data_IF_033473375113
#
_entry.id   IF_033473375113
#
_cell.length_a   1.000
_cell.length_b   1.000
_cell.length_c   1.000
_cell.angle_alpha   90.00
_cell.angle_beta   90.00
_cell.angle_gamma   90.00
#
_symmetry.space_group_name_H-M   'P 1'
#
loop_
_entity.id
_entity.type
_entity.pdbx_description
1 polymer ?
#
# COMPACT_ATOMS: atom_id res chain seq x y z
N UNK A 1 26.87 -6.66 62.67
CA UNK A 1 25.97 -5.65 62.60
C UNK A 1 26.22 -6.26 60.73
N UNK A 2 25.16 -6.52 60.37
CA UNK A 2 24.62 -7.23 59.27
C UNK A 2 24.29 -6.08 57.94
N UNK A 3 24.96 -6.52 57.02
CA UNK A 3 25.10 -5.57 56.02
C UNK A 3 23.80 -5.68 54.98
N UNK A 4 23.13 -4.52 54.55
CA UNK A 4 21.67 -4.79 54.38
C UNK A 4 21.98 -5.12 52.45
N UNK A 5 21.20 -5.71 51.79
CA UNK A 5 21.52 -6.07 49.80
C UNK A 5 21.18 -5.04 49.38
N UNK A 6 22.11 -4.51 48.54
CA UNK A 6 20.98 -3.44 47.69
C UNK A 6 20.35 -3.69 46.51
N UNK A 7 19.68 -3.65 46.04
CA UNK A 7 18.05 -4.32 45.12
C UNK A 7 19.04 -4.03 43.84
N UNK A 8 19.44 -4.93 42.86
CA UNK A 8 19.83 -5.01 41.76
C UNK A 8 18.21 -4.46 40.62
N UNK A 9 18.15 -3.03 40.70
CA UNK A 9 17.45 -2.35 39.57
C UNK A 9 18.20 -2.04 38.50
N UNK A 10 18.05 -3.77 37.67
CA UNK A 10 18.44 -3.30 36.24
C UNK A 10 17.65 -2.51 35.40
N UNK A 11 18.26 -1.01 35.09
CA UNK A 11 18.11 -0.04 34.88
C UNK A 11 18.66 -0.29 33.38
N UNK A 12 17.99 -0.64 32.52
CA UNK A 12 18.36 -0.54 31.16
C UNK A 12 18.23 0.95 30.36
N UNK A 13 19.60 1.28 30.00
CA UNK A 13 19.26 2.57 29.74
C UNK A 13 18.25 2.30 28.38
N UNK A 14 17.43 3.78 28.54
CA UNK A 14 16.69 4.03 27.31
C UNK A 14 16.67 4.43 26.24
N UNK A 15 16.71 3.76 25.45
CA UNK A 15 17.95 4.44 23.87
C UNK A 15 17.17 5.81 23.79
N UNK A 16 17.71 7.27 23.74
CA UNK A 16 17.04 8.43 23.21
C UNK A 16 16.76 8.36 21.61
N UNK A 17 16.84 7.61 21.06
CA UNK A 17 17.00 7.63 19.41
C UNK A 17 15.25 7.72 19.31
N UNK A 18 15.10 6.97 20.18
CA UNK A 18 13.28 6.68 19.83
C UNK A 18 12.42 7.27 19.60
N UNK A 19 12.76 8.58 21.10
CA UNK A 19 11.66 9.45 21.55
C UNK A 19 11.60 10.62 21.24
N UNK A 20 11.97 11.03 19.52
CA UNK A 20 11.83 12.71 19.17
C UNK A 20 11.28 12.31 17.97
N UNK A 21 11.14 11.03 17.39
CA UNK A 21 11.19 11.47 15.37
C UNK A 21 8.79 11.61 15.42
N UNK A 22 8.72 12.87 15.00
CA UNK A 22 7.40 12.87 15.11
C UNK A 22 7.11 12.09 13.19
N UNK A 23 6.03 11.55 13.42
CA UNK A 23 5.55 10.63 12.16
C UNK A 23 4.46 11.53 11.85
N UNK A 24 4.02 12.16 10.27
CA UNK A 24 3.58 12.88 10.00
C UNK A 24 2.56 12.34 8.55
N UNK A 25 1.53 12.56 7.87
CA UNK A 25 0.61 11.53 6.80
C UNK A 25 0.59 12.73 5.93
N UNK A 26 0.53 12.77 4.67
CA UNK A 26 0.30 13.55 3.56
C UNK A 26 -0.91 11.86 3.12
N UNK A 27 -2.33 12.66 3.00
CA UNK A 27 -3.23 11.68 2.67
C UNK A 27 -3.73 11.84 1.22
N UNK A 28 -3.41 11.19 0.40
CA UNK A 28 -3.92 11.35 -0.98
C UNK A 28 -4.94 10.48 -1.67
N UNK A 29 -6.01 11.04 -1.91
CA UNK A 29 -7.26 10.95 -2.06
C UNK A 29 -8.04 11.28 -3.63
N UNK A 30 -8.37 10.51 -4.35
CA UNK A 30 -8.81 10.61 -5.55
C UNK A 30 -9.92 10.49 -6.16
N UNK A 31 -10.85 11.28 -6.50
CA UNK A 31 -12.24 11.47 -6.14
C UNK A 31 -12.65 11.81 -7.30
N UNK A 32 -14.00 10.93 -7.69
CA UNK A 32 -14.47 11.32 -9.49
C UNK A 32 -15.64 11.65 -8.81
N UNK A 33 -15.77 12.77 -9.25
CA UNK A 33 -16.89 13.98 -8.80
C UNK A 33 -17.23 14.74 -10.35
N UNK A 34 -18.79 13.64 -10.38
CA UNK A 34 -19.45 13.79 -11.70
C UNK A 34 -20.47 15.07 -11.05
N UNK A 35 -21.00 15.29 -9.91
CA UNK A 35 -21.28 16.32 -10.00
C UNK A 35 -21.46 16.97 -8.23
N UNK A 36 -21.99 17.88 -8.29
CA UNK A 36 -21.99 18.85 -6.78
C UNK A 36 -22.22 17.73 -5.39
N UNK A 37 -23.29 17.18 -5.88
CA UNK A 37 -24.03 15.99 -4.82
C UNK A 37 -23.11 14.83 -4.60
N UNK A 38 -22.24 14.54 -5.74
CA UNK A 38 -21.29 13.76 -5.18
C UNK A 38 -20.26 14.38 -4.50
N UNK A 39 -19.81 15.57 -4.97
CA UNK A 39 -18.29 15.98 -4.24
C UNK A 39 -19.38 15.88 -2.92
N UNK A 40 -20.26 17.17 -2.37
CA UNK A 40 -21.14 16.69 -1.37
C UNK A 40 -20.47 15.57 -0.29
N UNK A 41 -21.21 14.69 -0.96
CA UNK A 41 -21.41 13.35 -0.27
C UNK A 41 -19.89 12.53 -0.15
N UNK A 42 -19.28 13.07 -1.04
CA UNK A 42 -17.79 11.84 -0.88
C UNK A 42 -17.06 13.40 0.06
N UNK A 43 -16.60 13.88 -0.74
CA UNK A 43 -15.53 14.99 0.06
C UNK A 43 -15.99 15.44 1.69
N UNK A 44 -16.72 15.50 1.60
CA UNK A 44 -16.75 16.04 2.69
C UNK A 44 -17.53 14.57 4.13
N UNK A 45 -17.63 13.60 3.56
CA UNK A 45 -17.64 12.66 4.06
C UNK A 45 -16.30 12.13 4.75
N UNK A 46 -14.95 11.78 3.41
CA UNK A 46 -13.93 11.42 3.75
C UNK A 46 -12.82 12.34 4.94
N UNK A 47 -13.54 13.72 4.61
CA UNK A 47 -12.86 14.18 5.84
C UNK A 47 -13.50 14.60 7.00
N UNK A 48 -15.02 14.29 6.94
CA UNK A 48 -15.68 13.84 8.90
C UNK A 48 -14.86 12.87 8.98
N UNK A 49 -14.59 11.07 8.13
CA UNK A 49 -14.24 10.31 8.99
C UNK A 49 -12.70 10.44 9.28
N UNK A 50 -11.78 11.13 8.22
CA UNK A 50 -10.24 10.97 8.41
C UNK A 50 -10.25 11.48 10.27
N UNK A 51 -10.39 11.61 10.96
CA UNK A 51 -9.82 11.51 12.87
C UNK A 51 -10.26 10.09 13.13
N UNK A 52 -11.28 9.37 12.30
CA UNK A 52 -11.16 7.98 12.82
C UNK A 52 -10.16 6.93 12.35
N UNK A 53 -8.95 7.54 12.02
CA UNK A 53 -7.95 6.91 11.50
C UNK A 53 -6.98 7.02 12.28
N UNK A 54 -7.37 7.73 13.56
CA UNK A 54 -6.57 7.47 14.69
C UNK A 54 -7.29 7.17 15.97
N UNK A 55 -6.64 6.45 17.04
CA UNK A 55 -7.31 5.88 18.41
C UNK A 55 -7.47 7.40 19.36
N UNK A 56 -8.51 6.96 20.34
CA UNK A 56 -9.03 7.77 21.28
C UNK A 56 -7.68 8.89 21.74
N UNK A 57 -6.62 7.44 22.32
CA UNK A 57 -5.54 8.40 22.83
C UNK A 57 -4.10 9.09 22.01
N UNK A 58 -4.46 9.16 21.09
CA UNK A 58 -3.94 9.50 19.63
C UNK A 58 -4.52 10.64 18.78
N UNK A 59 -6.03 11.21 19.31
CA UNK A 59 -6.84 12.22 18.51
C UNK A 59 -6.72 13.52 19.65
N UNK A 60 -5.25 13.63 20.10
CA UNK A 60 -5.30 15.14 20.31
C UNK A 60 -5.23 15.89 19.48
N UNK A 61 -5.71 17.37 19.82
CA UNK A 61 -5.74 18.72 19.05
C UNK A 61 -4.35 18.63 18.00
N UNK A 62 -2.92 18.23 18.86
CA UNK A 62 -1.52 18.22 18.10
C UNK A 62 -1.04 17.28 17.26
N UNK A 63 -1.97 15.74 17.40
CA UNK A 63 -1.86 15.17 15.78
C UNK A 63 -2.80 15.45 14.99
N UNK A 64 -3.73 15.80 14.50
CA UNK A 64 -4.58 16.52 13.78
C UNK A 64 -3.62 17.39 12.88
N UNK A 65 -2.84 18.17 13.73
CA UNK A 65 -2.04 19.26 12.94
C UNK A 65 -0.56 18.45 12.02
N UNK A 66 -0.76 16.91 12.21
CA UNK A 66 0.60 16.45 11.21
C UNK A 66 -0.22 15.69 9.99
N UNK A 67 -1.52 16.03 10.44
CA UNK A 67 -2.49 15.44 8.69
C UNK A 67 -2.50 16.53 8.01
N UNK A 68 -2.31 16.13 6.90
CA UNK A 68 -2.62 17.15 5.73
C UNK A 68 -3.15 16.12 4.64
N UNK A 69 -4.49 16.44 3.87
CA UNK A 69 -4.98 16.12 3.32
C UNK A 69 -5.33 16.12 1.43
N UNK A 70 -4.67 15.28 0.63
CA UNK A 70 -5.20 15.84 -1.03
C UNK A 70 -6.43 15.29 -1.41
N UNK A 71 -7.36 16.05 -1.88
CA UNK A 71 -8.45 15.39 -2.70
C UNK A 71 -8.20 15.91 -4.23
N UNK A 72 -7.82 15.00 -4.90
CA UNK A 72 -7.74 15.19 -6.36
C UNK A 72 -9.28 14.58 -7.18
N UNK A 73 -9.82 15.64 -7.54
CA UNK A 73 -10.71 15.82 -7.63
C UNK A 73 -11.11 15.50 -9.45
N UNK A 74 -11.65 14.45 -9.91
CA UNK A 74 -11.41 14.62 -11.49
C UNK A 74 -13.01 15.10 -11.78
N UNK A 75 -13.01 16.59 -12.71
CA UNK A 75 -14.31 17.02 -13.33
C UNK A 75 -13.72 18.19 -13.56
N UNK A 76 -14.50 19.06 -14.63
CA UNK A 76 -14.60 20.30 -14.58
C UNK A 76 -14.50 21.22 -13.32
N UNK A 77 -13.31 21.94 -12.82
CA UNK A 77 -13.28 23.05 -11.99
C UNK A 77 -14.44 23.81 -12.56
N UNK A 78 -15.28 24.23 -11.79
CA UNK A 78 -15.83 25.45 -11.77
C UNK A 78 -16.35 26.60 -11.03
N UNK A 79 -16.86 27.94 -10.58
CA UNK A 79 -16.47 28.58 -9.71
C UNK A 79 -17.92 28.47 -8.96
N UNK A 80 -18.96 27.29 -9.52
CA UNK A 80 -19.64 26.94 -8.58
C UNK A 80 -19.37 25.20 -7.25
N UNK A 81 -18.62 24.48 -8.10
CA UNK A 81 -17.67 23.77 -7.52
C UNK A 81 -16.71 24.14 -6.29
N UNK A 82 -15.72 25.09 -6.92
CA UNK A 82 -15.38 25.97 -5.54
C UNK A 82 -16.01 26.81 -5.10
N UNK A 83 -16.98 27.20 -4.99
CA UNK A 83 -17.86 27.62 -3.73
C UNK A 83 -18.48 26.74 -3.09
N UNK A 84 -19.03 25.75 -3.09
CA UNK A 84 -19.35 24.67 -2.46
C UNK A 84 -18.21 23.89 -1.69
N UNK A 85 -17.30 23.71 -2.30
CA UNK A 85 -16.10 23.11 -1.88
C UNK A 85 -15.74 24.05 -0.43
N UNK A 86 -15.37 25.15 -0.64
CA UNK A 86 -15.42 26.79 0.32
C UNK A 86 -16.27 26.30 1.63
N UNK A 87 -17.74 26.48 1.13
CA UNK A 87 -18.56 26.04 2.12
C UNK A 87 -18.88 24.76 2.78
N UNK A 88 -18.47 24.02 2.36
CA UNK A 88 -18.40 22.80 2.85
C UNK A 88 -17.22 22.44 3.80
N UNK A 89 -15.99 22.74 3.61
CA UNK A 89 -15.32 23.35 4.32
C UNK A 89 -15.53 23.81 5.60
N UNK A 90 -16.16 25.36 5.46
CA UNK A 90 -16.68 26.33 6.86
C UNK A 90 -17.78 25.82 7.16
N UNK A 91 -18.30 24.47 7.24
CA UNK A 91 -19.58 24.04 8.13
C UNK A 91 -18.81 22.96 8.68
N UNK A 92 -17.86 22.16 7.75
CA UNK A 92 -16.69 21.42 8.72
C UNK A 92 -15.84 22.00 9.93
N UNK A 93 -15.66 23.02 9.72
CA UNK A 93 -14.77 23.57 10.56
C UNK A 93 -15.63 24.27 11.54
N UNK A 94 -16.52 24.31 11.30
CA UNK A 94 -17.90 25.05 12.69
C UNK A 94 -18.19 24.11 13.42
N UNK A 95 -18.45 22.58 12.54
CA UNK A 95 -19.15 21.44 13.06
C UNK A 95 -18.67 20.65 14.50
N UNK A 96 -16.79 20.60 14.08
CA UNK A 96 -16.08 20.26 14.81
C UNK A 96 -14.69 20.82 14.83
N UNK A 97 -14.33 21.33 15.58
CA UNK A 97 -13.23 22.23 15.67
C UNK A 97 -11.90 21.98 15.63
N UNK A 98 -11.93 20.37 15.47
CA UNK A 98 -10.41 19.54 15.47
C UNK A 98 -10.53 18.99 13.87
N UNK A 99 -11.66 19.22 13.45
CA UNK A 99 -11.01 19.66 11.46
C UNK A 99 -10.52 21.26 10.97
N UNK A 100 -10.90 21.84 11.96
CA UNK A 100 -9.52 22.81 11.43
C UNK A 100 -8.59 22.72 11.64
N UNK A 101 -8.08 21.96 12.28
CA UNK A 101 -6.61 21.77 12.24
C UNK A 101 -5.78 20.70 11.02
N UNK A 102 -6.74 20.34 10.43
CA UNK A 102 -6.22 19.17 9.37
C UNK A 102 -6.23 20.06 8.07
N UNK A 103 -4.81 20.16 7.61
CA UNK A 103 -4.39 20.86 6.17
C UNK A 103 -4.94 20.24 5.04
N UNK A 104 -5.72 20.84 4.11
CA UNK A 104 -6.02 20.39 2.90
C UNK A 104 -5.70 20.96 1.68
N UNK A 105 -5.63 20.38 0.38
CA UNK A 105 -5.81 21.25 -0.54
C UNK A 105 -6.74 20.46 -2.14
N UNK A 106 -7.36 20.74 -2.81
CA UNK A 106 -8.07 20.43 -3.82
C UNK A 106 -7.16 20.52 -4.96
N UNK A 107 -7.37 19.63 -5.28
CA UNK A 107 -6.27 19.51 -7.29
C UNK A 107 -7.77 18.47 -7.86
N UNK A 108 -7.92 19.84 -8.81
CA UNK A 108 -8.82 19.43 -10.37
C UNK A 108 -8.02 18.94 -11.36
N UNK A 109 -8.70 17.55 -12.06
CA UNK A 109 -8.10 17.51 -13.10
C UNK A 109 -9.00 16.75 -14.04
N UNK A 110 -8.76 16.32 -15.57
CA UNK A 110 -10.03 15.35 -15.92
C UNK A 110 -8.68 14.38 -16.82
N UNK A 111 -9.08 13.52 -17.02
CA UNK A 111 -8.39 12.66 -18.19
C UNK A 111 -9.60 12.21 -19.34
N UNK A 112 -8.20 11.44 -20.47
CA UNK A 112 -9.16 10.92 -21.77
C UNK A 112 -8.65 12.02 -22.47
N UNK A 113 -9.22 12.19 -23.56
CA UNK A 113 -8.86 12.65 -25.28
C UNK A 113 -8.67 13.78 -25.42
N UNK A 114 -9.77 14.77 -24.32
CA UNK A 114 -9.66 16.46 -23.93
C UNK A 114 -9.19 16.77 -22.68
N UNK A 115 -8.76 15.29 -21.74
CA UNK A 115 -8.22 15.53 -20.14
C UNK A 115 -6.78 16.46 -20.43
N UNK A 116 -6.28 16.62 -19.11
CA UNK A 116 -5.32 17.69 -18.34
C UNK A 116 -4.17 16.49 -18.36
N UNK A 117 -4.80 15.47 -17.97
CA UNK A 117 -3.73 13.92 -17.82
C UNK A 117 -4.46 12.63 -18.52
N UNK A 118 -3.85 11.91 -18.89
CA UNK A 118 -3.60 10.33 -19.71
C UNK A 118 -4.70 10.59 -21.06
N UNK A 119 -4.07 11.59 -21.89
CA UNK A 119 -4.88 11.99 -23.01
C UNK A 119 -4.81 10.68 -24.20
N UNK A 120 -4.00 9.46 -24.03
CA UNK A 120 -3.95 8.53 -25.12
C UNK A 120 -4.75 7.01 -24.18
N UNK A 121 -5.52 7.43 -23.40
CA UNK A 121 -6.32 6.35 -22.65
C UNK A 121 -7.34 6.95 -22.01
N UNK A 122 -8.70 7.05 -23.00
CA UNK A 122 -9.88 7.77 -22.71
C UNK A 122 -10.93 6.53 -21.76
N UNK A 123 -10.40 5.03 -22.46
CA UNK A 123 -11.74 4.23 -21.82
C UNK A 123 -11.69 3.42 -20.52
N UNK A 124 -10.46 4.05 -19.90
CA UNK A 124 -10.04 3.35 -18.10
C UNK A 124 -9.84 4.23 -17.80
N UNK A 125 -9.97 4.30 -16.32
CA UNK A 125 -9.62 5.25 -15.31
C UNK A 125 -8.36 5.16 -15.13
N UNK A 126 -7.39 6.06 -14.88
CA UNK A 126 -5.70 6.43 -15.31
C UNK A 126 -5.24 6.47 -13.68
N UNK A 127 -5.06 5.45 -13.17
CA UNK A 127 -4.91 5.44 -12.03
C UNK A 127 -3.40 6.06 -11.31
N UNK A 128 -2.35 5.40 -11.84
CA UNK A 128 -0.80 5.89 -12.29
C UNK A 128 -0.85 7.35 -12.83
N UNK A 129 -1.21 8.00 -13.30
CA UNK A 129 -1.52 8.97 -14.30
C UNK A 129 -2.35 9.86 -12.90
N UNK A 130 -3.32 9.81 -12.63
CA UNK A 130 -3.97 10.26 -11.11
C UNK A 130 -2.75 10.69 -10.25
N UNK A 131 -2.20 9.56 -9.52
CA UNK A 131 -1.16 9.51 -8.65
C UNK A 131 0.01 9.94 -8.82
N UNK A 132 0.67 9.75 -9.88
CA UNK A 132 1.80 11.05 -10.47
C UNK A 132 1.31 12.13 -10.67
N UNK A 133 0.38 12.51 -11.25
CA UNK A 133 0.09 14.21 -11.66
C UNK A 133 -0.64 14.73 -9.57
N UNK A 134 -1.44 14.08 -8.94
CA UNK A 134 -1.09 14.29 -7.68
C UNK A 134 -0.28 14.60 -6.77
N UNK A 135 0.59 13.64 -6.86
CA UNK A 135 1.92 13.51 -6.25
C UNK A 135 3.16 14.88 -6.57
N UNK A 136 2.93 15.20 -7.60
CA UNK A 136 3.92 16.26 -8.20
C UNK A 136 3.27 17.50 -8.58
N UNK A 137 2.21 17.64 -7.72
CA UNK A 137 1.53 18.79 -8.35
C UNK A 137 1.91 19.98 -6.93
N UNK A 138 2.35 20.97 -7.20
CA UNK A 138 2.95 22.24 -6.23
C UNK A 138 1.78 22.69 -5.12
N UNK A 139 0.73 22.00 -4.63
CA UNK A 139 -0.14 22.54 -3.73
C UNK A 139 -0.08 20.53 -2.85
N UNK A 140 0.51 20.09 -3.45
CA UNK A 140 1.19 18.84 -2.72
C UNK A 140 2.60 18.81 -2.02
N UNK A 141 3.51 19.67 -2.89
CA UNK A 141 4.71 19.84 -2.77
C UNK A 141 4.67 21.16 -1.11
N UNK A 142 4.28 21.90 -1.48
CA UNK A 142 3.15 22.59 0.04
C UNK A 142 3.10 22.29 1.35
N UNK A 143 2.29 21.41 0.87
CA UNK A 143 1.95 20.75 2.25
C UNK A 143 2.78 20.09 2.72
N UNK A 144 3.84 19.35 2.15
CA UNK A 144 4.72 18.63 2.89
C UNK A 144 6.06 19.42 3.43
N UNK A 145 6.40 20.32 2.77
CA UNK A 145 6.97 21.69 3.03
C UNK A 145 6.53 22.55 4.37
N UNK A 146 5.17 22.26 4.95
CA UNK A 146 4.52 22.99 5.90
C UNK A 146 4.00 21.89 6.35
N UNK A 147 4.07 20.76 6.78
CA UNK A 147 4.18 19.31 7.85
C UNK A 147 5.71 19.44 8.07
N UNK A 148 6.85 19.99 7.53
CA UNK A 148 7.78 19.65 8.36
C UNK A 148 8.73 21.24 8.93
N UNK A 149 7.60 22.53 8.75
CA UNK A 149 7.81 23.66 8.97
C UNK A 149 8.35 23.56 10.46
N UNK A 150 7.20 23.31 11.39
CA UNK A 150 7.96 23.63 12.70
C UNK A 150 9.09 22.06 13.07
N UNK A 151 8.74 20.93 12.47
CA UNK A 151 9.69 19.78 12.80
C UNK A 151 10.47 19.15 11.73
N UNK A 152 11.25 20.06 11.11
CA UNK A 152 12.27 19.50 9.83
C UNK A 152 12.76 18.16 10.06
N UNK A 153 12.97 17.74 10.84
CA UNK A 153 13.39 16.38 10.91
C UNK A 153 12.17 15.20 10.98
N UNK A 154 11.18 15.49 11.31
CA UNK A 154 9.88 14.50 11.20
C UNK A 154 9.88 13.52 9.88
N UNK A 155 9.15 12.58 10.01
CA UNK A 155 8.63 11.74 9.01
C UNK A 155 7.59 11.93 8.52
N UNK A 156 7.74 11.90 7.03
CA UNK A 156 6.37 12.30 6.18
C UNK A 156 6.19 11.15 5.49
N UNK A 157 4.91 10.81 5.91
CA UNK A 157 4.31 9.54 4.90
C UNK A 157 3.76 10.00 3.64
N UNK A 158 3.49 9.90 2.99
CA UNK A 158 1.83 9.85 1.73
C UNK A 158 1.61 8.22 1.80
N UNK A 159 0.07 8.35 2.46
CA UNK A 159 -0.69 7.97 2.24
C UNK A 159 -1.83 8.07 1.26
N UNK A 160 -1.39 6.54 0.35
CA UNK A 160 -2.33 6.24 -0.34
C UNK A 160 -3.71 6.13 0.00
N UNK A 161 -4.77 6.18 -0.83
CA UNK A 161 -5.94 6.24 -0.48
C UNK A 161 -7.05 6.24 -1.29
N UNK A 162 -7.91 5.49 -1.70
CA UNK A 162 -9.01 5.70 -2.63
C UNK A 162 -10.27 6.08 -2.21
N UNK A 163 -11.08 6.70 -2.72
CA UNK A 163 -12.49 7.39 -2.59
C UNK A 163 -13.97 5.64 -2.07
N UNK A 164 -13.26 4.58 -2.07
CA UNK A 164 -14.25 3.75 -1.88
C UNK A 164 -14.33 3.73 0.21
N UNK A 165 -13.49 4.13 -0.02
CA UNK A 165 -13.23 4.27 2.02
C UNK A 165 -14.16 4.49 2.78
N UNK A 166 -14.54 3.81 3.77
CA UNK A 166 -15.73 3.77 4.72
C UNK A 166 -15.63 4.06 6.04
N UNK A 167 -14.55 3.87 6.25
CA UNK A 167 -13.51 3.93 7.66
C UNK A 167 -12.05 3.89 7.86
N UNK A 168 -11.79 4.76 8.17
CA UNK A 168 -10.14 4.74 8.97
C UNK A 168 -9.95 3.93 9.20
N UNK A 169 -10.63 3.40 10.35
CA UNK A 169 -10.42 2.23 11.60
C UNK A 169 -9.46 2.43 11.96
N UNK A 170 -8.56 3.15 13.07
CA UNK A 170 -7.74 3.84 13.46
C UNK A 170 -6.23 3.52 12.75
N UNK A 171 -5.99 3.56 11.66
CA UNK A 171 -5.14 2.84 11.11
C UNK A 171 -3.64 3.98 10.28
N UNK A 172 -4.01 5.26 11.45
CA UNK A 172 -3.16 6.03 11.07
C UNK A 172 -2.31 5.76 12.34
N UNK A 173 -2.77 5.25 13.31
CA UNK A 173 -2.57 4.96 15.25
C UNK A 173 -1.08 3.54 15.02
N UNK A 174 -1.88 2.65 13.73
CA UNK A 174 -1.53 1.61 12.91
C UNK A 174 -0.08 1.71 12.97
N UNK A 175 -0.39 3.07 11.80
CA UNK A 175 0.92 2.87 10.76
C UNK A 175 2.09 3.77 11.96
N UNK A 176 1.38 4.88 12.91
CA UNK A 176 2.49 5.21 13.58
C UNK A 176 3.26 4.14 15.08
N UNK A 177 2.54 2.95 14.73
CA UNK A 177 3.07 2.26 16.28
C UNK A 177 3.88 1.48 15.45
N UNK A 178 3.61 0.80 13.90
CA UNK A 178 4.17 0.24 13.33
C UNK A 178 6.12 0.67 12.95
N UNK A 179 5.75 2.29 12.54
CA UNK A 179 7.32 2.87 12.67
C UNK A 179 7.56 2.80 13.80
N UNK A 180 7.31 3.09 14.88
CA UNK A 180 7.62 3.00 16.12
C UNK A 180 8.64 1.86 16.48
N UNK A 181 7.63 0.57 16.19
CA UNK A 181 7.96 -1.10 16.35
C UNK A 181 9.50 -1.17 15.51
N UNK A 182 9.52 -0.70 14.43
CA UNK A 182 10.29 -0.86 12.99
C UNK A 182 11.90 0.07 13.56
N UNK A 183 12.08 1.46 13.86
CA UNK A 183 12.80 2.28 14.96
C UNK A 183 13.46 1.29 16.08
N UNK A 184 12.47 1.18 17.02
CA UNK A 184 12.93 -0.02 17.63
C UNK A 184 13.78 -1.05 17.61
N UNK A 185 13.69 -2.00 16.37
CA UNK A 185 14.43 -2.87 15.87
C UNK A 185 15.53 -2.49 15.53
N UNK A 186 16.14 -1.75 14.35
CA UNK A 186 17.18 -1.10 14.07
C UNK A 186 17.54 0.54 13.23
N UNK A 187 16.67 1.23 14.38
CA UNK A 187 16.96 2.42 14.02
C UNK A 187 16.57 3.03 12.60
N UNK A 188 15.91 1.93 12.00
CA UNK A 188 15.38 2.60 10.09
C UNK A 188 13.97 2.27 10.40
N UNK A 189 13.34 3.27 9.50
CA UNK A 189 11.53 3.67 9.55
C UNK A 189 11.19 2.94 8.31
N UNK A 190 10.30 2.39 8.70
CA UNK A 190 9.83 2.07 6.82
C UNK A 190 10.02 3.30 6.34
N UNK A 191 10.21 2.27 4.52
CA UNK A 191 10.26 3.27 3.72
C UNK A 191 8.48 3.00 3.23
N UNK A 192 8.30 2.18 2.67
CA UNK A 192 6.83 1.56 2.54
C UNK A 192 6.10 0.46 3.66
N UNK A 193 4.80 1.10 4.23
CA UNK A 193 4.17 -0.13 5.06
C UNK A 193 2.71 -0.09 4.40
N UNK A 194 1.87 -1.20 4.62
CA UNK A 194 0.54 -1.17 4.43
C UNK A 194 0.25 -2.47 5.36
N UNK A 195 -1.07 -1.76 6.18
CA UNK A 195 -2.04 -3.17 6.78
C UNK A 195 -3.05 -3.35 5.65
N UNK A 196 -3.60 -3.64 4.23
CA UNK A 196 -4.30 -4.17 3.60
C UNK A 196 -5.89 -3.43 4.02
N UNK A 197 -6.98 -3.45 3.25
CA UNK A 197 -8.01 -3.09 3.38
C UNK A 197 -8.95 -4.42 3.77
N UNK A 198 -10.38 -4.28 3.85
CA UNK A 198 -11.09 -5.24 4.39
C UNK A 198 -12.82 -4.59 3.87
N UNK A 199 -13.58 -5.07 3.78
CA UNK A 199 -14.78 -4.93 3.31
C UNK A 199 -15.05 -5.38 5.18
N UNK A 200 -16.78 -4.49 5.27
CA UNK A 200 -17.23 -4.46 6.59
C UNK A 200 -17.50 -5.94 7.04
N UNK A 201 -17.66 -6.27 8.18
CA UNK A 201 -17.89 -7.83 8.69
C UNK A 201 -19.57 -8.20 8.25
N UNK A 202 -20.40 -7.46 8.19
CA UNK A 202 -21.77 -7.68 7.69
C UNK A 202 -21.56 -8.20 6.13
N UNK A 203 -20.86 -7.83 5.36
CA UNK A 203 -20.81 -8.29 3.92
C UNK A 203 -20.11 -9.94 3.47
N UNK A 204 -21.03 -10.23 2.60
CA UNK A 204 -20.21 -11.31 2.08
C UNK A 204 -18.97 -11.73 1.75
N UNK A 205 -18.49 -10.75 1.49
CA UNK A 205 -16.97 -10.44 0.81
C UNK A 205 -16.05 -10.76 1.87
N UNK A 206 -16.58 -10.20 3.15
CA UNK A 206 -15.74 -10.23 4.59
C UNK A 206 -14.53 -11.08 4.40
N UNK A 207 -15.08 -12.18 5.05
CA UNK A 207 -14.20 -13.74 5.03
C UNK A 207 -13.45 -13.32 3.90
N UNK A 208 -13.56 -13.76 2.54
CA UNK A 208 -12.93 -13.46 0.77
C UNK A 208 -12.12 -12.07 1.10
N UNK A 209 -11.92 -11.19 1.75
CA UNK A 209 -11.05 -10.05 1.51
C UNK A 209 -10.37 -9.84 2.94
N UNK A 210 -10.51 -10.53 3.81
CA UNK A 210 -10.00 -11.25 5.44
C UNK A 210 -9.11 -12.16 4.87
N UNK A 211 -9.09 -12.85 3.97
CA UNK A 211 -8.18 -14.15 3.86
C UNK A 211 -7.13 -13.69 2.84
N UNK A 212 -7.81 -13.00 1.77
CA UNK A 212 -6.77 -12.27 0.52
C UNK A 212 -5.72 -11.36 1.43
N UNK A 213 -6.35 -10.67 2.50
CA UNK A 213 -5.09 -10.04 3.43
C UNK A 213 -4.39 -10.35 4.03
N UNK A 214 -5.00 -11.36 5.17
CA UNK A 214 -4.04 -12.63 5.48
C UNK A 214 -3.10 -13.21 4.83
N UNK A 215 -3.40 -13.26 3.68
CA UNK A 215 -2.20 -14.60 2.47
C UNK A 215 -1.20 -13.37 2.38
N UNK A 216 -1.26 -12.12 2.21
CA UNK A 216 -0.44 -11.21 2.13
C UNK A 216 0.71 -10.52 3.18
N UNK A 217 -0.08 -10.92 4.48
CA UNK A 217 0.12 -11.11 6.39
C UNK A 217 1.53 -12.11 6.06
N UNK A 218 0.88 -13.25 5.76
CA UNK A 218 1.99 -14.08 5.34
C UNK A 218 3.08 -14.46 4.56
N UNK A 219 2.62 -13.91 3.49
CA UNK A 219 4.09 -13.53 2.82
C UNK A 219 4.60 -12.47 3.00
N UNK A 220 4.52 -11.28 3.25
CA UNK A 220 5.21 -10.43 3.70
C UNK A 220 6.13 -10.63 5.50
N UNK A 221 5.87 -11.62 6.17
CA UNK A 221 6.54 -12.31 7.13
C UNK A 221 7.67 -12.90 6.90
N UNK A 222 7.71 -14.05 5.33
CA UNK A 222 8.98 -14.11 4.62
C UNK A 222 9.42 -12.98 4.11
N UNK A 223 8.90 -12.29 2.83
CA UNK A 223 9.72 -11.41 2.41
C UNK A 223 8.83 -10.36 1.51
N UNK A 224 8.88 -8.93 2.44
CA UNK A 224 7.98 -8.13 2.44
C UNK A 224 7.64 -7.32 1.05
N UNK A 225 8.67 -7.68 -0.28
CA UNK A 225 9.07 -7.06 -1.18
C UNK A 225 8.22 -8.47 -2.12
N UNK A 226 7.26 -9.26 -1.57
CA UNK A 226 7.01 -10.57 -2.61
C UNK A 226 5.26 -10.03 -2.27
N UNK A 227 5.17 -9.22 -1.78
CA UNK A 227 3.40 -8.53 -1.52
C UNK A 227 3.39 -7.77 -2.57
N UNK A 228 2.36 -8.04 -3.23
CA UNK A 228 1.64 -6.65 -4.14
C UNK A 228 1.40 -5.84 -2.74
N UNK A 229 1.58 -4.56 -2.53
CA UNK A 229 0.72 -3.47 -1.68
C UNK A 229 -0.73 -3.26 -2.50
N UNK A 230 -1.91 -3.39 -2.02
CA UNK A 230 -3.01 -3.59 -2.28
C UNK A 230 -3.33 -1.95 -2.35
N UNK A 231 -3.46 -1.24 -3.90
CA UNK A 231 -4.60 -0.35 -4.12
C UNK A 231 -5.99 -0.26 -3.16
N UNK A 232 -6.76 0.08 -1.95
CA UNK A 232 -6.22 1.80 -2.31
C UNK A 232 -5.09 2.23 -1.22
N UNK A 233 -4.57 1.39 -0.56
CA UNK A 233 -3.83 1.33 0.89
C UNK A 233 -2.00 0.71 1.01
N UNK A 234 -1.78 2.39 1.13
CA UNK A 234 0.02 1.61 1.28
C UNK A 234 0.45 3.59 1.16
N UNK A 235 1.35 3.37 2.36
CA UNK A 235 2.49 4.94 2.85
C UNK A 235 3.27 4.47 2.61
N UNK A 236 4.56 5.38 2.07
CA UNK A 236 5.49 5.72 1.17
C UNK A 236 6.04 7.17 2.11
N UNK A 237 7.28 6.91 2.58
CA UNK A 237 8.13 7.76 3.59
C UNK A 237 8.75 8.42 1.86
N UNK A 238 8.76 9.73 2.33
CA UNK A 238 9.21 10.75 1.20
C UNK A 238 10.62 11.09 2.03
N UNK A 239 11.80 11.10 1.15
CA UNK A 239 13.01 11.46 1.21
C UNK A 239 13.40 12.65 2.16
N UNK A 240 13.86 12.69 2.92
CA UNK A 240 14.45 13.76 3.91
C UNK A 240 14.76 14.85 3.06
N UNK A 241 14.65 16.27 2.95
CA UNK A 241 15.08 16.82 1.65
C UNK A 241 14.17 17.25 0.77
N UNK A 242 13.31 16.14 0.53
CA UNK A 242 12.41 16.47 -0.64
C UNK A 242 10.83 16.65 -0.35
N UNK A 243 10.74 17.49 -1.41
CA UNK A 243 8.88 18.02 -1.10
C UNK A 243 7.82 17.21 -1.68
N UNK A 244 8.49 15.96 -2.20
CA UNK A 244 7.03 14.80 -2.84
C UNK A 244 8.29 13.53 -2.63
N UNK A 245 7.47 12.59 -3.23
CA UNK A 245 8.17 10.99 -3.62
C UNK A 245 8.55 11.19 -4.97
N UNK A 246 9.88 11.25 -5.25
CA UNK A 246 10.76 11.36 -6.47
C UNK A 246 10.47 9.88 -7.73
N UNK A 247 10.27 9.46 -7.12
CA UNK A 247 9.99 7.92 -7.70
C UNK A 247 8.59 8.07 -9.01
N UNK A 248 8.36 7.25 -9.60
CA UNK A 248 7.35 7.75 -10.81
C UNK A 248 6.26 6.21 -10.47
N UNK A 249 4.90 6.52 -10.41
CA UNK A 249 3.62 5.84 -10.60
C UNK A 249 3.47 5.24 -12.38
N UNK A 250 4.89 5.38 -13.06
CA UNK A 250 4.45 5.52 -14.62
C UNK A 250 5.96 4.73 -14.56
N UNK A 251 5.76 3.39 -15.42
CA UNK A 251 7.17 2.88 -16.01
C UNK A 251 7.41 3.49 -17.07
N UNK A 252 8.91 3.63 -17.08
CA UNK A 252 9.38 4.16 -18.39
C UNK A 252 8.62 3.51 -19.94
N UNK A 253 8.76 3.99 -20.86
CA UNK A 253 8.29 3.55 -21.81
C UNK A 253 7.00 2.43 -21.70
N UNK A 254 5.93 3.07 -20.79
CA UNK A 254 4.81 1.96 -20.83
C UNK A 254 3.91 1.74 -21.80
N UNK A 255 3.64 1.20 -22.46
CA UNK A 255 2.44 0.76 -23.88
C UNK A 255 1.15 1.03 -23.05
N UNK A 256 -0.44 1.02 -23.56
CA UNK A 256 -1.32 1.39 -23.16
C UNK A 256 -1.42 0.46 -22.05
N UNK A 257 -1.68 -1.07 -22.61
CA UNK A 257 -1.83 -2.23 -21.79
C UNK A 257 -0.96 -1.92 -20.00
N UNK A 258 -0.07 -1.40 -20.02
CA UNK A 258 0.88 -1.31 -18.83
C UNK A 258 0.62 -0.29 -17.70
N UNK A 259 -0.65 0.04 -17.73
CA UNK A 259 -1.37 1.21 -16.66
C UNK A 259 -2.00 0.75 -15.23
N UNK A 260 -1.79 -0.64 -15.24
CA UNK A 260 -1.96 -1.62 -13.86
C UNK A 260 -0.75 -1.52 -12.93
N UNK A 261 -0.75 -2.18 -11.48
CA UNK A 261 -0.32 -2.12 -10.04
C UNK A 261 0.69 -0.62 -9.93
N UNK A 262 0.16 0.10 -9.65
CA UNK A 262 0.57 1.57 -9.33
C UNK A 262 1.97 1.49 -8.20
N UNK A 263 1.49 0.75 -7.24
CA UNK A 263 2.26 0.41 -6.21
C UNK A 263 3.53 -0.29 -6.63
N UNK A 264 3.06 -1.67 -7.29
CA UNK A 264 4.45 -2.19 -7.97
C UNK A 264 5.33 -1.55 -8.86
N UNK A 265 5.25 -0.60 -9.58
CA UNK A 265 5.85 0.47 -10.60
C UNK A 265 6.65 1.35 -9.04
N UNK A 266 5.79 1.73 -8.71
CA UNK A 266 6.57 2.54 -7.38
C UNK A 266 7.65 2.01 -6.66
N UNK A 267 7.11 1.18 -6.20
CA UNK A 267 7.67 0.23 -5.21
C UNK A 267 9.33 -0.32 -5.83
N UNK A 268 9.16 -0.73 -6.95
CA UNK A 268 10.62 -1.09 -8.10
C UNK A 268 11.67 -0.03 -8.02
N UNK A 269 11.04 1.30 -8.36
CA UNK A 269 11.88 2.44 -8.05
C UNK A 269 12.51 2.58 -7.13
N UNK A 270 11.67 2.54 -5.66
CA UNK A 270 11.38 3.13 -4.47
C UNK A 270 13.30 1.97 -3.94
N UNK A 271 13.14 1.09 -4.53
CA UNK A 271 14.27 -0.04 -4.19
C UNK A 271 15.58 0.59 -4.75
N UNK A 272 15.85 1.78 -5.57
CA UNK A 272 17.21 2.09 -5.75
C UNK A 272 17.52 3.14 -4.98
N UNK A 273 16.71 3.83 -3.47
CA UNK A 273 17.11 4.54 -3.04
C UNK A 273 18.13 3.98 -1.84
N UNK A 274 18.53 2.59 -1.93
CA UNK A 274 19.28 1.68 -1.12
C UNK A 274 18.69 0.80 -0.35
N UNK A 275 19.05 1.29 0.79
CA UNK A 275 17.95 0.35 2.60
C UNK A 275 16.78 0.63 2.09
N UNK A 276 16.25 -0.35 1.52
CA UNK A 276 14.54 0.33 1.83
C UNK A 276 14.24 -1.25 2.78
N UNK A 277 12.92 -0.51 3.81
CA UNK A 277 12.27 -1.32 4.23
C UNK A 277 10.92 -0.98 4.37
N UNK A 278 10.36 -2.35 3.94
CA UNK A 278 8.90 -2.83 3.75
C UNK A 278 8.53 -3.44 4.61
N UNK A 279 6.74 -3.15 4.91
CA UNK A 279 6.11 -3.47 5.55
C UNK A 279 4.72 -3.98 5.34
N UNK A 280 4.36 -5.28 5.52
CA UNK A 280 3.12 -5.18 5.52
C UNK A 280 2.83 -5.77 7.04
N UNK A 281 1.80 -5.58 7.62
CA UNK A 281 1.09 -6.12 8.70
C UNK A 281 -0.14 -6.35 9.05
N UNK A 282 -0.86 -7.35 9.78
CA UNK A 282 -1.65 -7.62 10.24
C UNK A 282 -2.50 -6.77 11.09
N UNK A 283 -2.19 -5.59 11.47
CA UNK A 283 -2.80 -4.41 12.52
C UNK A 283 -3.76 -3.78 11.33
N UNK A 284 -4.75 -3.08 12.33
CA UNK A 284 -6.28 -2.79 11.68
C UNK A 284 -5.94 -1.83 10.46
N UNK A 285 -6.64 -2.63 9.49
CA UNK A 285 -6.84 -2.48 7.49
C UNK A 285 -7.99 -1.02 7.41
N UNK A 286 -7.59 -0.52 6.44
CA UNK A 286 -8.93 0.36 6.23
C UNK A 286 -10.12 -0.64 5.79
N UNK A 287 -11.44 0.14 5.71
CA UNK A 287 -12.62 -0.54 5.77
C UNK A 287 -12.64 0.30 4.42
N UNK A 288 -13.17 -0.18 3.24
CA UNK A 288 -14.16 0.15 1.80
C UNK A 288 -15.05 -0.82 1.59
N UNK A 289 -15.92 -0.13 0.95
CA UNK A 289 -17.49 -0.43 0.37
C UNK A 289 -16.50 -1.30 -0.57
N UNK A 290 -17.52 -2.45 -0.79
CA UNK A 290 -17.31 -3.22 -1.66
C UNK A 290 -17.16 -2.49 -3.41
N UNK A 291 -16.16 -2.88 -3.85
CA UNK A 291 -15.71 -2.41 -4.90
C UNK A 291 -16.85 -3.38 -6.62
N UNK A 292 -17.54 -2.81 -7.38
CA UNK A 292 -18.29 -3.16 -8.13
C UNK A 292 -17.26 -4.32 -9.24
N UNK A 293 -16.05 -4.45 -9.04
CA UNK A 293 -15.17 -5.41 -9.30
C UNK A 293 -14.82 -6.34 -8.70
N UNK A 294 -15.34 -6.26 -7.08
CA UNK A 294 -15.32 -7.92 -6.54
C UNK A 294 -16.17 -8.72 -6.94
N UNK A 295 -15.56 -9.98 -6.85
CA UNK A 295 -16.83 -10.84 -7.21
C UNK A 295 -16.60 -12.04 -6.22
N UNK A 296 -17.46 -13.06 -5.70
CA UNK A 296 -17.44 -14.40 -5.50
C UNK A 296 -17.15 -15.51 -6.20
N UNK A 297 -16.31 -16.25 -5.56
CA UNK A 297 -16.14 -18.04 -6.26
C UNK A 297 -15.73 -19.21 -5.02
N UNK A 298 -16.47 -20.09 -5.82
CA UNK A 298 -15.60 -21.38 -4.82
C UNK A 298 -13.81 -21.64 -4.99
N UNK A 299 -13.40 -20.40 -5.07
CA UNK A 299 -11.83 -20.11 -4.88
C UNK A 299 -11.43 -18.74 -4.04
N UNK A 300 -12.53 -18.18 -3.83
CA UNK A 300 -12.82 -16.90 -2.74
C UNK A 300 -12.70 -15.69 -3.79
N UNK A 301 -12.04 -14.71 -3.46
CA UNK A 301 -12.28 -13.54 -4.21
C UNK A 301 -11.51 -13.06 -5.30
N UNK A 302 -12.55 -13.12 -5.65
CA UNK A 302 -12.29 -12.59 -7.36
C UNK A 302 -11.96 -11.03 -7.87
N UNK A 303 -10.67 -10.56 -8.12
CA UNK A 303 -10.63 -8.98 -8.26
C UNK A 303 -8.93 -9.38 -9.25
N UNK A 304 -8.85 -8.39 -10.21
CA UNK A 304 -7.43 -8.25 -10.69
C UNK A 304 -6.34 -8.09 -9.99
N UNK A 305 -5.97 -8.35 -8.26
CA UNK A 305 -5.54 -8.28 -7.52
C UNK A 305 -5.36 -9.09 -6.82
N UNK A 306 -6.30 -10.10 -6.36
CA UNK A 306 -6.19 -10.77 -5.20
C UNK A 306 -5.07 -11.79 -5.29
N UNK A 307 -4.65 -12.07 -4.19
CA UNK A 307 -3.90 -12.98 -3.73
C UNK A 307 -3.98 -14.48 -3.65
N UNK A 308 -5.49 -14.56 -3.30
CA UNK A 308 -5.86 -16.06 -3.52
C UNK A 308 -6.10 -16.27 -4.63
N UNK A 309 -6.45 -15.80 -5.94
CA UNK A 309 -5.93 -16.83 -7.03
C UNK A 309 -4.73 -17.05 -7.54
N UNK A 310 -4.55 -17.75 -8.26
CA UNK A 310 -3.02 -18.43 -8.45
C UNK A 310 -2.54 -17.87 -9.65
N UNK A 311 -2.58 -17.16 -10.82
CA UNK A 311 -2.08 -16.43 -11.93
C UNK A 311 -1.99 -14.87 -10.89
N UNK A 312 -3.05 -14.36 -10.27
CA UNK A 312 -3.00 -13.38 -9.47
C UNK A 312 -1.95 -13.29 -8.51
N UNK A 313 -1.84 -14.42 -7.83
CA UNK A 313 -0.23 -14.54 -6.56
C UNK A 313 0.41 -14.47 -7.79
N UNK A 314 0.96 -14.97 -8.76
CA UNK A 314 1.89 -15.56 -9.59
C UNK A 314 2.24 -14.09 -10.32
N UNK A 315 1.51 -13.55 -9.98
CA UNK A 315 1.37 -11.75 -11.00
C UNK A 315 2.51 -10.90 -9.60
N UNK A 316 1.68 -10.55 -8.36
CA UNK A 316 1.76 -9.83 -7.25
C UNK A 316 3.05 -10.36 -6.76
N UNK A 317 3.94 -11.52 -7.32
CA UNK A 317 5.26 -12.04 -6.57
C UNK A 317 6.23 -11.28 -7.31
N UNK A 318 6.01 -10.98 -8.68
CA UNK A 318 7.12 -10.13 -9.95
C UNK A 318 6.62 -8.66 -8.99
N UNK A 319 5.41 -8.25 -8.74
CA UNK A 319 4.81 -6.75 -9.04
C UNK A 319 6.05 -5.30 -8.39
N UNK A 320 6.83 -5.91 -7.50
CA UNK A 320 7.78 -4.84 -6.97
C UNK A 320 9.03 -5.10 -7.27
N UNK A 321 9.17 -5.84 -8.33
CA UNK A 321 10.79 -5.99 -9.25
C UNK A 321 11.81 -7.25 -8.14
N UNK A 322 11.08 -7.49 -7.00
CA UNK A 322 12.27 -8.69 -6.51
C UNK A 322 12.21 -9.53 -7.31
N UNK A 323 11.91 -10.39 -7.69
CA UNK A 323 11.94 -11.25 -8.54
C UNK A 323 11.68 -10.92 -10.21
N UNK A 324 12.96 -10.49 -11.08
CA UNK A 324 13.11 -10.36 -12.15
C UNK A 324 13.07 -11.52 -12.80
N UNK A 325 12.35 -11.89 -14.57
CA UNK A 325 12.22 -12.70 -14.92
C UNK A 325 13.56 -13.07 -15.69
N UNK A 326 14.86 -12.22 -15.70
CA UNK A 326 15.77 -11.97 -16.54
C UNK A 326 16.94 -13.08 -15.76
N UNK A 327 16.62 -13.01 -14.53
CA UNK A 327 17.84 -13.91 -12.87
C UNK A 327 17.25 -14.99 -12.74
N UNK A 328 16.38 -15.79 -13.50
CA UNK A 328 15.51 -16.36 -12.69
C UNK A 328 15.24 -17.84 -13.18
N UNK A 329 16.61 -18.05 -14.27
CA UNK A 329 16.37 -19.49 -15.34
C UNK A 329 17.77 -20.23 -14.96
N UNK A 330 18.54 -21.36 -15.02
CA UNK A 330 19.76 -22.15 -14.91
C UNK A 330 20.16 -22.62 -15.94
N UNK A 331 20.69 -22.84 -16.85
CA UNK A 331 21.48 -23.88 -17.08
C UNK A 331 21.35 -24.44 -18.26
N UNK A 332 20.23 -23.45 -19.99
CA UNK A 332 20.44 -24.40 -20.94
C UNK A 332 20.78 -23.02 -21.86
N UNK A 333 20.72 -21.90 -22.25
CA UNK A 333 21.50 -21.17 -23.16
C UNK A 333 22.36 -19.79 -22.48
N UNK A 334 23.47 -20.08 -22.62
CA UNK A 334 24.43 -18.85 -22.58
C UNK A 334 24.32 -18.04 -23.46
N UNK A 335 23.90 -17.72 -24.52
CA UNK A 335 23.82 -16.86 -25.66
C UNK A 335 22.86 -16.32 -25.57
N UNK A 336 21.49 -16.38 -24.93
CA UNK A 336 20.44 -14.89 -25.42
C UNK A 336 20.47 -14.29 -24.35
N UNK A 337 20.78 -14.56 -22.96
CA UNK A 337 20.83 -13.28 -21.84
C UNK A 337 21.92 -12.01 -22.15
N UNK A 338 23.00 -12.45 -22.63
CA UNK A 338 23.93 -11.96 -22.76
C UNK A 338 23.82 -10.62 -24.25
N UNK A 339 22.45 -10.58 -24.53
CA UNK A 339 21.77 -8.99 -25.54
C UNK A 339 21.21 -8.80 -24.44
N UNK A 340 20.48 -8.49 -23.34
CA UNK A 340 19.49 -8.09 -22.77
C UNK A 340 18.16 -8.41 -22.97
N UNK A 341 17.77 -9.38 -23.80
CA UNK A 341 16.29 -9.88 -24.21
C UNK A 341 16.07 -11.12 -23.48
N UNK A 342 14.96 -11.26 -23.03
CA UNK A 342 14.36 -12.48 -22.05
C UNK A 342 14.49 -13.64 -22.65
N UNK A 343 14.68 -14.73 -22.79
CA UNK A 343 14.03 -15.81 -23.02
C UNK A 343 12.78 -15.69 -23.53
N UNK A 344 11.80 -16.25 -24.72
CA UNK A 344 10.98 -16.41 -24.94
C UNK A 344 9.72 -17.54 -24.21
N UNK A 345 9.18 -16.70 -23.90
CA UNK A 345 8.33 -17.81 -22.54
C UNK A 345 8.47 -17.90 -20.87
N UNK A 346 9.87 -16.82 -20.98
CA UNK A 346 10.25 -17.59 -19.64
C UNK A 346 9.77 -16.43 -18.46
N UNK A 347 8.69 -15.61 -18.57
CA UNK A 347 7.58 -14.89 -17.97
C UNK A 347 6.45 -16.10 -17.48
N UNK A 348 6.32 -17.04 -18.69
CA UNK A 348 5.01 -17.98 -18.54
C UNK A 348 5.71 -19.40 -17.63
N UNK A 349 6.70 -19.76 -17.60
CA UNK A 349 7.65 -20.91 -17.13
C UNK A 349 8.00 -20.39 -15.38
N UNK A 350 7.90 -19.18 -15.09
CA UNK A 350 7.94 -18.71 -13.61
C UNK A 350 6.89 -18.70 -13.17
N UNK A 351 5.59 -18.08 -13.48
CA UNK A 351 4.27 -18.26 -13.13
C UNK A 351 4.27 -19.03 -12.86
N UNK A 352 4.10 -20.34 -14.29
CA UNK A 352 3.66 -22.00 -13.84
C UNK A 352 3.98 -22.72 -12.63
N UNK A 353 5.32 -22.74 -12.45
CA UNK A 353 6.39 -22.64 -11.53
C UNK A 353 5.65 -22.63 -9.85
N UNK A 354 5.31 -21.36 -9.50
CA UNK A 354 4.33 -19.96 -8.83
C UNK A 354 3.52 -21.05 -8.74
N UNK A 355 2.11 -21.12 -9.58
CA UNK A 355 0.90 -21.86 -9.42
C UNK A 355 0.81 -23.07 -8.88
N UNK A 356 1.91 -24.03 -9.65
CA UNK A 356 2.43 -25.47 -9.39
C UNK A 356 2.21 -25.47 -7.61
N UNK A 357 3.28 -24.63 -7.12
CA UNK A 357 4.00 -25.02 -6.43
C UNK A 357 2.52 -24.48 -4.90
N UNK A 358 2.11 -23.34 -5.44
CA UNK A 358 0.53 -22.55 -4.79
C UNK A 358 -0.72 -23.50 -4.66
N UNK A 359 -0.56 -24.38 -5.98
CA UNK A 359 -1.53 -25.19 -6.11
C UNK A 359 -1.71 -26.95 -5.46
N UNK A 360 -0.37 -26.93 -5.11
CA UNK A 360 0.27 -28.45 -4.69
C UNK A 360 -0.68 -28.90 -3.57
N UNK A 361 -0.90 -30.39 -4.00
CA UNK A 361 -2.15 -30.64 -2.74
C UNK A 361 -1.80 -31.36 -1.31
N UNK A 362 -0.71 -31.68 -1.16
CA UNK A 362 0.13 -32.01 0.27
C UNK A 362 1.35 -31.47 -0.13
N UNK A 363 1.69 -31.70 1.45
CA UNK A 363 3.67 -31.14 1.90
C UNK A 363 4.50 -31.74 0.86
N UNK A 364 4.42 -33.10 1.06
CA UNK A 364 5.05 -34.18 0.14
C UNK A 364 5.40 -33.41 -1.42
N UNK A 365 4.42 -33.47 -1.69
CA UNK A 365 4.14 -32.96 -3.42
C UNK A 365 4.83 -31.06 -3.42
N UNK A 366 4.71 -30.36 -2.64
CA UNK A 366 5.24 -29.31 -2.37
C UNK A 366 6.38 -29.07 -2.07
N UNK A 367 7.58 -30.47 -0.97
CA UNK A 367 8.60 -30.20 -0.79
C UNK A 367 9.64 -30.85 -2.28
N UNK A 368 8.78 -32.07 -3.58
CA UNK A 368 9.08 -32.73 -4.65
C UNK A 368 9.20 -31.62 -5.54
N UNK A 369 8.24 -30.54 -5.26
CA UNK A 369 7.93 -29.25 -6.62
C UNK A 369 9.15 -28.28 -6.18
N UNK A 370 9.68 -27.88 -4.60
CA UNK A 370 10.28 -27.05 -4.36
C UNK A 370 11.69 -27.51 -4.77
N UNK A 371 11.98 -28.37 -4.68
CA UNK A 371 13.50 -29.23 -5.51
C UNK A 371 13.81 -29.03 -6.84
N UNK A 372 12.19 -28.70 -7.43
CA UNK A 372 12.91 -28.40 -8.87
C UNK A 372 13.31 -26.76 -9.64
N UNK A 373 13.04 -26.11 -8.38
CA UNK A 373 13.17 -24.45 -8.32
C UNK A 373 13.91 -24.25 -9.43
N UNK A 374 13.74 -23.28 -10.31
CA UNK A 374 13.91 -23.09 -11.82
C UNK A 374 15.02 -21.99 -11.80
N UNK A 375 14.42 -20.94 -10.14
CA UNK A 375 15.21 -19.21 -10.06
C UNK A 375 16.59 -20.03 -9.47
N UNK A 376 17.74 -18.88 -10.46
CA UNK A 376 19.10 -18.93 -10.12
C UNK A 376 18.74 -17.73 -9.57
N UNK A 377 18.73 -17.62 -8.92
CA UNK A 377 18.62 -16.48 -7.57
C UNK A 377 19.87 -16.58 -6.70
N UNK A 378 20.51 -15.60 -6.05
CA UNK A 378 21.44 -16.29 -4.77
C UNK A 378 19.98 -16.64 -3.80
N UNK A 379 20.64 -17.74 -3.42
CA UNK A 379 19.82 -18.87 -3.00
C UNK A 379 18.93 -17.90 -1.94
N UNK A 380 19.21 -17.31 -1.40
CA UNK A 380 18.24 -16.70 -0.09
C UNK A 380 16.85 -16.22 -1.08
N UNK A 381 16.86 -15.01 -2.01
CA UNK A 381 15.83 -15.10 -2.54
C UNK A 381 14.69 -16.01 -2.97
N UNK A 382 15.69 -17.01 -3.58
CA UNK A 382 14.84 -17.97 -4.53
C UNK A 382 14.08 -18.94 -3.35
N UNK A 383 14.88 -19.28 -1.87
CA UNK A 383 14.65 -19.74 -0.95
C UNK A 383 13.07 -19.38 0.34
N UNK A 384 13.16 -17.24 0.22
CA UNK A 384 12.29 -16.59 0.67
C UNK A 384 10.54 -16.86 -0.03
N UNK A 385 11.40 -16.79 -1.76
CA UNK A 385 9.92 -16.87 -2.47
C UNK A 385 9.45 -18.22 -2.24
N UNK A 386 9.89 -19.45 -2.39
CA UNK A 386 9.07 -21.08 -1.64
C UNK A 386 9.22 -20.86 -0.19
N UNK A 387 9.72 -20.35 0.17
CA UNK A 387 8.94 -20.38 1.91
C UNK A 387 7.79 -19.01 1.91
N UNK A 388 7.28 -18.19 1.39
CA UNK A 388 6.57 -17.33 1.83
C UNK A 388 5.16 -18.09 0.29
N UNK A 389 5.53 -18.83 -0.44
CA UNK A 389 4.22 -19.48 -1.03
C UNK A 389 4.02 -20.41 -0.07
N UNK A 390 4.67 -21.17 0.51
CA UNK A 390 4.20 -22.09 1.87
C UNK A 390 3.70 -21.38 2.98
N UNK A 391 3.63 -20.47 3.21
CA UNK A 391 3.30 -19.42 3.75
C UNK A 391 1.50 -19.00 3.27
N UNK A 392 1.33 -18.82 2.29
CA UNK A 392 0.31 -18.10 1.14
C UNK A 392 -0.52 -19.68 1.43
N UNK A 393 0.14 -20.63 1.49
CA UNK A 393 -1.03 -22.03 0.99
C UNK A 393 -1.62 -22.51 1.68
N UNK A 394 -1.06 -22.37 3.21
CA UNK A 394 -1.56 -22.54 4.55
C UNK A 394 -3.08 -21.68 4.73
N UNK A 395 -2.98 -20.57 4.47
CA UNK A 395 -4.51 -19.63 4.36
C UNK A 395 -5.23 -20.23 3.72
N UNK A 396 -4.68 -20.21 2.24
CA UNK A 396 -5.48 -21.23 0.88
C UNK A 396 -6.19 -22.81 1.44
N UNK A 397 -5.70 -23.46 2.23
CA UNK A 397 -6.15 -24.88 3.02
C UNK A 397 -6.91 -24.21 3.31
N UNK A 398 -6.90 -23.56 4.12
CA UNK A 398 -8.06 -23.34 5.36
C UNK A 398 -9.21 -22.82 4.58
N UNK A 399 -9.24 -21.91 3.72
CA UNK A 399 -10.39 -21.51 2.70
C UNK A 399 -11.34 -22.88 1.76
N UNK A 400 -10.54 -24.12 1.52
CA UNK A 400 -10.94 -25.18 1.12
C UNK A 400 -11.31 -26.05 2.27
N UNK A 401 -10.73 -26.31 3.57
CA UNK A 401 -11.17 -27.11 4.55
C UNK A 401 -12.50 -26.12 4.80
N UNK A 402 -12.89 -24.76 5.32
CA UNK A 402 -13.99 -24.13 5.78
C UNK A 402 -15.05 -24.02 4.76
N UNK A 403 -14.79 -24.19 3.50
CA UNK A 403 -15.56 -24.27 2.50
C UNK A 403 -16.63 -25.66 2.76
N UNK A 404 -15.92 -26.36 2.67
CA UNK A 404 -16.50 -28.27 2.96
C UNK A 404 -17.24 -28.15 4.04
N UNK A 405 -16.66 -27.77 5.21
CA UNK A 405 -17.57 -27.49 6.30
C UNK A 405 -19.11 -26.76 6.74
N UNK A 406 -19.08 -25.65 5.72
CA UNK A 406 -20.56 -25.31 5.97
C UNK A 406 -21.39 -26.36 4.69
#
# INVERSE_FOLDING_TARGET
MASKPVSAGSKRPRDPSVQGLKVKFLINIPLKVDSVDQALRRYGYLLEKLPEGFRKEDKDKKVLEDVAVIFGMNGKYTPELEGVLKTIKKTLDSFNPNYAHIKHSVITYTWGKDGTIAQDNPDCVPYQDIREYLKNNDATKKLVEELREKDPNCLVYFSFVDSDTVNFNSIYSEYIQIVQEELRKDSVPPTVMSTGYEVNRNSEHHIATWLDRMTRVAVAEVNPLLTYYPEPNFCVLVQQGCDTITESFIKPKRNKKQRNMESGVLISQIKERGKIKAVFSDKEPIHIAVPERFKLSGKGLKTGQSALQEMIFAICTYANGELTNARVYNKQQPDTVTQGKLPKGIAGINRAFIIKLYNCKDDKEFEELAKKNPFDIDGEVATSLVEAIRAAREYRKFLYEFEKKL
#
